data_IF_035812535195
#
_entry.id   IF_035812535195
#
_cell.length_a   1.000
_cell.length_b   1.000
_cell.length_c   1.000
_cell.angle_alpha   90.00
_cell.angle_beta   90.00
_cell.angle_gamma   90.00
#
_symmetry.space_group_name_H-M   'P 1'
#
loop_
_entity.id
_entity.type
_entity.pdbx_description
1 polymer ?
#
# COMPACT_ATOMS: atom_id res chain seq x y z
N UNK A 1 -16.91 -0.49 4.30
CA UNK A 1 -15.49 0.81 3.45
C UNK A 1 -14.69 -0.39 2.65
N UNK A 2 -14.49 -0.28 1.53
CA UNK A 2 -13.68 -1.09 0.83
C UNK A 2 -12.03 -0.82 1.00
N UNK A 3 -11.08 -1.81 1.05
CA UNK A 3 -9.44 -1.37 1.33
C UNK A 3 -9.20 -0.38 0.56
N UNK A 4 -9.54 -0.64 -0.73
CA UNK A 4 -9.34 0.78 -1.66
C UNK A 4 -9.68 2.11 -1.02
N UNK A 5 -11.04 2.63 -1.07
CA UNK A 5 -11.44 3.12 -0.10
C UNK A 5 -11.05 4.00 1.16
N UNK A 6 -10.64 3.01 2.11
CA UNK A 6 -9.69 3.48 3.11
C UNK A 6 -8.22 3.68 2.40
N UNK A 7 -7.44 3.56 0.89
CA UNK A 7 -6.23 3.60 1.16
C UNK A 7 -6.21 5.33 0.20
N UNK A 8 -7.46 5.07 -0.05
CA UNK A 8 -7.51 6.39 -1.31
C UNK A 8 -7.82 7.36 0.00
N UNK A 9 -8.07 7.03 1.25
CA UNK A 9 -8.34 8.72 2.36
C UNK A 9 -7.64 8.99 2.68
N UNK A 10 -6.88 8.29 2.39
CA UNK A 10 -5.41 7.94 3.40
C UNK A 10 -4.50 9.75 3.03
N UNK A 11 -4.20 10.56 4.42
CA UNK A 11 -3.57 11.81 3.86
C UNK A 11 -2.44 11.57 3.81
N UNK A 12 -0.92 12.57 3.28
CA UNK A 12 0.52 12.61 3.89
C UNK A 12 0.75 12.60 4.84
N UNK A 13 1.79 11.61 5.58
CA UNK A 13 2.39 11.51 6.80
C UNK A 13 1.39 10.32 7.60
N UNK A 14 0.42 10.63 7.26
CA UNK A 14 -0.53 9.56 7.86
C UNK A 14 0.06 8.23 8.39
N UNK A 15 0.16 7.72 9.80
CA UNK A 15 0.51 5.83 10.41
C UNK A 15 -0.11 5.22 10.00
N UNK A 16 0.07 4.48 8.88
CA UNK A 16 -0.85 3.09 8.38
C UNK A 16 -0.44 2.06 9.16
N UNK A 17 -1.09 0.95 9.31
CA UNK A 17 -1.38 -0.24 9.43
C UNK A 17 -2.16 -1.26 8.63
N UNK A 18 -1.08 -2.40 7.78
CA UNK A 18 -1.28 -3.27 6.76
C UNK A 18 -1.53 -4.44 7.33
N UNK A 19 -2.77 -5.03 7.08
CA UNK A 19 -2.33 -6.56 7.44
C UNK A 19 -2.40 -7.33 5.73
N UNK A 20 -0.76 -8.31 5.97
CA UNK A 20 -0.95 -8.91 4.42
C UNK A 20 -0.68 -10.19 4.66
N UNK A 21 -1.22 -11.04 3.74
CA UNK A 21 -1.55 -12.49 3.82
C UNK A 21 -1.12 -13.29 5.08
N UNK A 22 -2.73 -13.60 5.84
CA UNK A 22 -2.39 -14.64 6.64
C UNK A 22 -2.50 -13.66 8.13
N UNK A 23 -1.25 -12.81 8.54
CA UNK A 23 -0.47 -12.52 10.28
C UNK A 23 0.03 -11.48 9.97
N UNK A 24 1.15 -11.09 8.51
CA UNK A 24 2.25 -10.13 8.37
C UNK A 24 1.33 -8.81 8.52
N UNK A 25 2.23 -7.98 9.31
CA UNK A 25 1.80 -6.32 9.35
C UNK A 25 3.11 -5.71 8.58
N UNK A 26 2.80 -4.82 8.06
CA UNK A 26 2.97 -3.63 7.63
C UNK A 26 2.99 -2.31 8.20
N UNK A 27 4.00 -1.67 8.76
CA UNK A 27 3.82 -0.01 9.23
C UNK A 27 4.33 0.49 8.42
N UNK A 28 4.27 1.69 8.30
CA UNK A 28 4.74 2.77 8.01
C UNK A 28 3.74 4.45 7.92
N UNK A 29 4.34 5.36 7.45
CA UNK A 29 4.01 6.72 7.04
C UNK A 29 3.76 6.55 5.71
N UNK A 30 2.35 6.86 5.33
CA UNK A 30 1.66 6.71 4.02
C UNK A 30 2.17 8.37 3.31
N UNK A 31 2.74 7.83 2.04
CA UNK A 31 2.26 8.73 0.74
C UNK A 31 1.80 8.64 -0.29
N UNK A 32 0.38 9.16 -0.36
CA UNK A 32 -0.56 8.97 -1.46
C UNK A 32 0.69 9.65 -2.84
N UNK A 33 0.80 8.40 -3.90
CA UNK A 33 1.57 8.62 -5.17
C UNK A 33 -0.08 9.24 -6.15
N UNK A 34 -0.25 8.53 -6.70
CA UNK A 34 -1.85 7.88 -7.22
C UNK A 34 -2.77 7.91 -6.68
N UNK A 35 -3.92 8.78 -6.88
CA UNK A 35 -5.43 7.74 -7.11
C UNK A 35 -6.41 8.67 -8.08
N UNK A 36 -6.63 7.98 -8.90
CA UNK A 36 -7.84 7.75 -9.70
C UNK A 36 -8.49 6.81 -9.14
N UNK A 37 -10.00 7.37 -8.92
CA UNK A 37 -11.11 6.50 -8.49
C UNK A 37 -11.68 5.43 -9.81
N UNK A 38 -11.11 6.15 -10.70
CA UNK A 38 -11.65 5.37 -12.22
C UNK A 38 -10.23 4.37 -12.71
N UNK A 39 -9.30 4.59 -12.26
CA UNK A 39 -8.57 4.21 -12.84
C UNK A 39 -7.28 2.92 -11.55
N UNK A 40 -6.71 3.13 -11.09
CA UNK A 40 -5.24 3.65 -10.05
C UNK A 40 -5.66 3.59 -8.79
N UNK A 41 -5.17 2.99 -7.84
CA UNK A 41 -4.63 3.78 -6.50
C UNK A 41 -3.31 3.00 -6.52
N UNK A 42 -1.97 4.25 -5.53
CA UNK A 42 -0.86 3.85 -5.55
C UNK A 42 -0.40 4.69 -4.41
N UNK A 43 0.12 4.03 -2.95
CA UNK A 43 0.03 4.47 -1.84
C UNK A 43 1.64 4.42 -1.60
N UNK A 44 2.20 4.90 -1.17
CA UNK A 44 4.06 4.58 -0.69
C UNK A 44 4.38 4.81 0.67
N UNK A 45 4.53 3.27 1.57
CA UNK A 45 5.21 3.49 2.77
C UNK A 45 6.35 3.38 3.01
N UNK A 46 6.73 4.57 3.86
CA UNK A 46 7.70 4.95 4.57
C UNK A 46 7.79 3.75 5.81
N UNK A 47 8.66 2.48 6.49
CA UNK A 47 8.78 2.30 7.15
C UNK A 47 10.37 2.32 8.08
N UNK A 48 10.32 1.84 9.24
CA UNK A 48 11.62 1.83 9.94
C UNK A 48 13.14 1.06 9.46
N UNK A 49 12.67 0.80 8.42
CA UNK A 49 13.98 -0.34 8.08
C UNK A 49 14.98 0.45 6.93
N UNK A 50 16.09 0.14 7.01
CA UNK A 50 16.86 0.19 5.82
C UNK A 50 15.98 0.93 4.57
N UNK A 51 16.79 2.66 4.67
CA UNK A 51 16.25 3.36 3.94
C UNK A 51 16.02 3.34 2.15
N UNK A 52 16.99 2.65 1.49
CA UNK A 52 16.90 2.16 0.40
C UNK A 52 16.04 0.93 0.23
N UNK A 53 15.32 0.22 0.94
CA UNK A 53 14.08 -0.32 0.72
C UNK A 53 12.76 0.41 0.41
N UNK A 54 11.85 0.14 -0.32
CA UNK A 54 10.65 1.24 -0.84
C UNK A 54 9.73 0.13 -1.03
N UNK A 55 8.23 0.18 -0.46
CA UNK A 55 7.29 -0.45 -0.30
C UNK A 55 6.08 0.64 -0.68
N UNK A 56 5.23 -0.32 -1.31
CA UNK A 56 4.00 0.60 -2.30
C UNK A 56 2.88 -0.37 -1.94
N UNK A 57 1.92 0.43 -1.56
CA UNK A 57 0.45 -0.70 -1.94
C UNK A 57 -0.28 -0.10 -3.37
N UNK A 58 -0.66 -1.29 -4.19
CA UNK A 58 -1.21 -0.87 -5.07
C UNK A 58 -2.71 -1.73 -5.54
N UNK A 59 -3.31 -0.69 -5.79
CA UNK A 59 -4.78 -2.02 -7.02
C UNK A 59 -4.66 -1.07 -8.19
N UNK A 60 -5.12 -1.76 -9.26
CA UNK A 60 -5.87 -0.85 -10.45
C UNK A 60 -7.52 -1.60 -10.84
N UNK A 61 -8.13 -0.62 -11.39
CA UNK A 61 -9.32 -0.94 -11.86
C UNK A 61 -9.33 -2.19 -13.36
N UNK A 62 -10.25 -3.11 -12.96
CA UNK A 62 -10.14 -4.18 -14.46
C UNK A 62 -11.78 -4.77 -14.22
N UNK A 63 -11.95 -4.20 -15.56
CA UNK A 63 -13.43 -4.71 -16.32
C UNK A 63 -14.66 -3.63 -15.48
N UNK A 64 -14.50 -2.25 -14.66
CA UNK A 64 -15.23 -1.75 -13.65
C UNK A 64 -14.87 -2.01 -12.51
N UNK A 65 -14.12 -2.97 -12.01
CA UNK A 65 -14.10 -3.49 -10.70
C UNK A 65 -12.47 -3.26 -10.13
N UNK A 66 -12.52 -3.26 -9.15
CA UNK A 66 -10.70 -2.83 -8.06
C UNK A 66 -10.04 -4.18 -7.97
N UNK A 67 -9.15 -4.39 -8.19
CA UNK A 67 -8.24 -5.80 -7.86
C UNK A 67 -7.77 -5.77 -6.52
N UNK A 68 -8.19 -6.56 -5.93
CA UNK A 68 -7.46 -6.55 -4.43
C UNK A 68 -6.25 -5.89 -4.47
N UNK A 69 -5.91 -5.08 -3.22
CA UNK A 69 -4.55 -4.07 -3.08
C UNK A 69 -3.68 -5.07 -2.60
N UNK A 70 -2.43 -5.00 -3.46
CA UNK A 70 -1.20 -5.77 -3.08
C UNK A 70 0.15 -4.87 -2.85
N UNK A 71 0.76 -5.86 -1.95
CA UNK A 71 2.12 -4.78 -1.10
C UNK A 71 3.06 -5.70 -2.29
N UNK A 72 3.73 -4.17 -2.72
CA UNK A 72 5.17 -4.37 -3.01
C UNK A 72 5.96 -4.02 -2.78
N UNK A 73 7.65 -4.17 -2.77
CA UNK A 73 8.57 -4.10 -2.26
C UNK A 73 9.95 -4.39 -3.48
N UNK A 74 10.72 -3.06 -3.08
CA UNK A 74 12.06 -2.82 -4.28
C UNK A 74 12.97 -2.73 -3.29
N UNK A 75 13.57 -3.86 -3.88
CA UNK A 75 15.45 -3.63 -2.99
C UNK A 75 15.70 -3.24 -3.94
N UNK A 76 16.88 -2.42 -4.23
CA UNK A 76 18.67 -1.93 -5.33
C UNK A 76 18.66 -3.33 -5.79
N UNK A 77 19.26 -4.21 -4.71
CA UNK A 77 19.75 -5.21 -4.84
C UNK A 77 19.33 -6.48 -5.76
N UNK A 78 18.17 -6.19 -6.07
CA UNK A 78 17.15 -7.02 -6.97
C UNK A 78 16.66 -6.27 -8.25
N UNK A 79 16.63 -4.90 -8.38
CA UNK A 79 16.64 -4.22 -9.54
C UNK A 79 15.05 -3.89 -9.76
N UNK A 80 14.09 -4.55 -9.02
CA UNK A 80 12.58 -4.43 -9.72
C UNK A 80 11.64 -4.40 -8.58
N UNK A 81 10.80 -4.05 -8.55
CA UNK A 81 9.48 -4.75 -7.77
C UNK A 81 8.79 -5.62 -7.51
N UNK A 82 8.70 -6.62 -5.83
CA UNK A 82 8.43 -7.67 -6.42
C UNK A 82 6.88 -8.31 -5.13
N UNK A 83 5.88 -8.35 -5.68
CA UNK A 83 4.79 -8.36 -5.10
C UNK A 83 4.89 -9.59 -3.32
N UNK A 84 4.48 -8.44 -2.40
CA UNK A 84 4.90 -9.62 -0.88
C UNK A 84 3.48 -10.35 -0.49
N UNK A 85 2.29 -9.64 -1.20
CA UNK A 85 1.36 -9.91 -0.23
C UNK A 85 0.07 -9.36 -0.86
N UNK A 86 -1.12 -9.66 -0.69
CA UNK A 86 -2.18 -9.33 -0.25
C UNK A 86 -2.41 -8.67 0.15
N UNK A 87 -3.49 -7.34 0.32
CA UNK A 87 -3.41 -6.47 1.51
C UNK A 87 -5.35 -7.22 2.03
N UNK A 88 -5.01 -7.40 3.43
CA UNK A 88 -6.40 -8.20 3.84
C UNK A 88 -6.73 -6.85 5.11
N UNK A 89 -6.16 -6.27 5.31
CA UNK A 89 -6.89 -5.14 6.31
C UNK A 89 -6.14 -4.05 6.48
N UNK A 90 -6.46 -2.89 6.62
CA UNK A 90 -5.84 -1.36 6.37
C UNK A 90 -6.37 -0.58 7.79
N UNK A 91 -5.40 -0.29 8.56
CA UNK A 91 -5.77 0.73 10.38
C UNK A 91 -5.24 1.86 9.59
N UNK A 92 -5.86 3.10 10.08
CA UNK A 92 -5.30 4.35 10.10
C UNK A 92 -5.12 4.98 11.18
N UNK A 93 -3.85 5.19 11.91
CA UNK A 93 -3.35 5.05 13.53
C UNK A 93 -3.85 6.72 13.77
N UNK A 94 -4.50 6.66 14.56
CA UNK A 94 -4.51 8.48 14.90
C UNK A 94 -3.49 8.77 15.35
N UNK A 95 -3.32 10.24 15.46
CA UNK A 95 -1.95 10.82 15.79
C UNK A 95 -2.13 11.66 17.74
#
# INVERSE_FOLDING_TARGET
MTLVQTLGDVELGERIRMTVDGDSTIEGEATPVDYDPEERLRVEIDGEEDSRVRRDVRADRKNGDWTTPKVRRYTPNQGDWAVRGVVTDVRIEER
#
